data_IF_836252652362
#
_entry.id   IF_836252652362
#
_cell.length_a   1.000
_cell.length_b   1.000
_cell.length_c   1.000
_cell.angle_alpha   90.00
_cell.angle_beta   90.00
_cell.angle_gamma   90.00
#
_symmetry.space_group_name_H-M   'P 1'
#
loop_
_entity.id
_entity.type
_entity.pdbx_description
1 polymer ?
#
# COMPACT_ATOMS: atom_id res chain seq x y z
N UNK A 1 14.07 1.58 -22.57
CA UNK A 1 13.50 1.96 -21.55
C UNK A 1 13.02 1.22 -20.39
N UNK A 2 13.41 -0.17 -20.73
CA UNK A 2 13.79 -1.30 -19.47
C UNK A 2 14.84 -1.03 -18.51
N UNK A 3 15.70 -0.64 -19.06
CA UNK A 3 16.75 -0.63 -18.11
C UNK A 3 17.39 0.47 -17.19
N UNK A 4 16.48 1.20 -16.99
CA UNK A 4 16.40 2.47 -16.12
C UNK A 4 14.87 2.03 -15.09
N UNK A 5 13.90 1.06 -15.44
CA UNK A 5 13.03 0.48 -14.87
C UNK A 5 13.73 -0.58 -13.69
N UNK A 6 14.63 -1.49 -13.93
CA UNK A 6 14.95 -2.33 -13.16
C UNK A 6 16.22 -2.07 -12.34
N UNK A 7 17.21 -0.54 -12.41
CA UNK A 7 18.18 -0.09 -11.62
C UNK A 7 17.25 0.37 -10.71
N UNK A 8 15.52 0.57 -10.53
CA UNK A 8 15.10 1.05 -9.08
C UNK A 8 14.56 -0.17 -8.12
N UNK A 9 14.75 -1.40 -9.03
CA UNK A 9 14.31 -2.49 -8.39
C UNK A 9 15.06 -3.16 -7.85
N UNK A 10 16.23 -2.24 -7.56
CA UNK A 10 17.38 -3.55 -6.40
C UNK A 10 17.32 -3.35 -5.14
N UNK A 11 16.16 -3.43 -4.02
CA UNK A 11 15.85 -3.80 -3.22
C UNK A 11 15.06 -4.95 -2.65
N UNK A 12 15.09 -5.78 -4.09
CA UNK A 12 13.96 -7.57 -3.84
C UNK A 12 14.65 -7.99 -3.88
N UNK A 13 14.21 -9.23 -3.44
CA UNK A 13 14.56 -10.90 -3.14
C UNK A 13 15.32 -11.28 -4.89
N UNK A 14 15.02 -10.73 -5.27
CA UNK A 14 15.49 -10.87 -6.99
C UNK A 14 16.50 -10.23 -7.49
N UNK A 15 17.61 -10.86 -7.76
CA UNK A 15 19.09 -9.92 -8.18
C UNK A 15 18.99 -9.84 -9.56
N UNK A 16 19.38 -9.18 -10.56
CA UNK A 16 19.65 -8.81 -11.68
C UNK A 16 19.73 -10.23 -12.58
N UNK A 17 20.42 -11.19 -12.27
CA UNK A 17 20.35 -12.24 -13.02
C UNK A 17 18.72 -12.99 -13.46
N UNK A 18 18.39 -13.00 -12.20
CA UNK A 18 16.46 -13.56 -12.01
C UNK A 18 15.99 -13.16 -12.83
N UNK A 19 15.78 -11.22 -12.60
CA UNK A 19 15.48 -10.44 -13.53
C UNK A 19 15.28 -10.47 -15.20
N UNK A 20 16.84 -10.47 -15.35
CA UNK A 20 16.56 -10.87 -16.57
C UNK A 20 16.10 -12.04 -17.34
N UNK A 21 16.36 -13.15 -16.44
CA UNK A 21 16.03 -14.62 -16.97
C UNK A 21 14.03 -14.32 -16.88
N UNK A 22 13.70 -13.44 -15.85
CA UNK A 22 12.02 -13.42 -16.29
C UNK A 22 11.99 -13.08 -17.12
N UNK A 23 12.57 -11.79 -17.53
CA UNK A 23 12.40 -11.13 -19.28
C UNK A 23 12.38 -11.63 -20.28
N UNK A 24 13.35 -12.31 -20.00
CA UNK A 24 13.58 -13.61 -21.11
C UNK A 24 12.83 -14.49 -21.98
N UNK A 25 11.54 -14.53 -20.73
CA UNK A 25 10.31 -15.64 -21.23
C UNK A 25 9.45 -15.02 -21.99
N UNK A 26 9.04 -15.61 -23.36
CA UNK A 26 8.55 -15.53 -24.28
C UNK A 26 6.68 -15.47 -23.43
N UNK A 27 6.15 -15.94 -22.21
CA UNK A 27 4.72 -16.03 -21.93
C UNK A 27 4.54 -15.61 -20.41
N UNK A 28 3.59 -15.00 -20.13
CA UNK A 28 3.08 -14.37 -18.44
C UNK A 28 2.99 -15.50 -17.72
N UNK A 29 2.90 -16.79 -18.60
CA UNK A 29 2.23 -18.40 -17.61
C UNK A 29 4.21 -18.68 -17.04
N UNK A 30 5.14 -18.70 -18.18
CA UNK A 30 6.26 -18.91 -17.50
C UNK A 30 6.85 -17.95 -16.60
N UNK A 31 6.59 -16.65 -17.01
CA UNK A 31 7.17 -15.57 -16.17
C UNK A 31 6.54 -15.95 -14.37
N UNK A 32 5.51 -16.50 -14.62
CA UNK A 32 4.57 -16.63 -12.98
C UNK A 32 5.05 -17.73 -12.46
N UNK A 33 5.44 -18.66 -13.33
CA UNK A 33 5.64 -20.30 -12.65
C UNK A 33 7.42 -19.96 -12.36
N UNK A 34 8.08 -19.32 -13.26
CA UNK A 34 9.27 -19.09 -12.38
C UNK A 34 9.81 -17.94 -11.68
N UNK A 35 8.66 -17.34 -11.24
CA UNK A 35 8.35 -16.01 -10.41
C UNK A 35 8.72 -16.93 -9.02
N UNK A 36 7.05 -18.04 -8.93
CA UNK A 36 7.03 -18.30 -7.64
C UNK A 36 8.05 -19.12 -7.39
N UNK A 37 8.48 -19.85 -8.58
CA UNK A 37 9.86 -21.04 -7.95
C UNK A 37 10.70 -19.99 -7.08
N UNK A 38 11.49 -19.09 -7.95
CA UNK A 38 12.38 -17.73 -7.44
C UNK A 38 11.94 -17.24 -6.13
N UNK A 39 10.75 -17.03 -5.76
CA UNK A 39 10.15 -16.09 -4.65
C UNK A 39 10.27 -17.01 -3.63
N UNK A 40 9.43 -17.73 -4.07
CA UNK A 40 8.72 -19.10 -2.95
C UNK A 40 7.70 -18.90 -2.44
N UNK A 41 6.75 -18.63 -3.61
CA UNK A 41 5.71 -18.09 -3.02
C UNK A 41 4.93 -19.01 -3.88
N UNK A 42 3.49 -19.06 -3.38
CA UNK A 42 2.44 -20.34 -4.16
C UNK A 42 1.10 -19.06 -4.55
N UNK A 43 1.14 -19.07 -5.89
CA UNK A 43 -0.49 -18.13 -6.57
C UNK A 43 -1.29 -19.41 -6.76
N UNK A 44 -2.32 -19.08 -5.98
CA UNK A 44 -3.60 -20.17 -5.80
C UNK A 44 -3.95 -20.69 -7.32
N UNK A 45 -4.27 -21.65 -7.95
CA UNK A 45 -4.64 -22.08 -9.12
C UNK A 45 -6.35 -21.16 -9.48
N UNK A 46 -6.95 -20.68 -8.65
CA UNK A 46 -8.16 -20.03 -9.07
C UNK A 46 -7.96 -18.36 -9.71
N UNK A 47 -6.90 -18.30 -8.54
CA UNK A 47 -6.40 -16.78 -8.84
C UNK A 47 -5.73 -16.72 -10.45
N UNK A 48 -4.71 -17.42 -10.48
CA UNK A 48 -4.30 -17.92 -12.12
C UNK A 48 -5.19 -18.22 -13.04
N UNK A 49 -6.11 -18.96 -12.46
CA UNK A 49 -7.64 -18.91 -13.91
C UNK A 49 -8.35 -17.67 -14.32
N UNK A 50 -8.53 -16.76 -12.53
CA UNK A 50 -8.81 -15.68 -13.25
C UNK A 50 -8.01 -14.62 -14.50
N UNK A 51 -7.23 -14.52 -14.02
CA UNK A 51 -5.94 -13.82 -14.72
C UNK A 51 -6.28 -14.26 -16.20
N UNK A 52 -5.95 -15.57 -16.62
CA UNK A 52 -6.10 -15.86 -17.62
C UNK A 52 -7.59 -16.00 -18.47
N UNK A 53 -8.38 -15.87 -18.14
CA UNK A 53 -9.72 -15.37 -18.75
C UNK A 53 -10.08 -13.99 -18.36
N UNK A 54 -9.64 -13.07 -17.53
CA UNK A 54 -9.60 -11.51 -17.83
C UNK A 54 -8.92 -10.58 -18.00
N UNK A 55 -7.43 -11.54 -18.22
CA UNK A 55 -6.20 -10.99 -18.33
C UNK A 55 -5.75 -9.47 -17.90
N UNK A 56 -6.50 -10.03 -16.91
CA UNK A 56 -5.86 -8.51 -15.65
C UNK A 56 -5.06 -8.99 -14.44
N UNK A 57 -4.12 -7.87 -14.86
CA UNK A 57 -2.75 -8.29 -14.14
C UNK A 57 -2.62 -8.03 -12.32
N UNK A 58 -3.80 -6.75 -12.23
CA UNK A 58 -3.60 -6.82 -10.70
C UNK A 58 -5.03 -7.94 -10.01
N UNK A 59 -4.92 -8.73 -10.66
CA UNK A 59 -5.79 -10.04 -9.90
C UNK A 59 -4.36 -10.86 -9.56
N UNK A 60 -3.01 -10.58 -10.03
CA UNK A 60 -2.16 -11.21 -9.78
C UNK A 60 -1.37 -10.66 -8.71
N UNK A 61 -1.37 -9.09 -8.60
CA UNK A 61 -0.86 -7.82 -8.21
C UNK A 61 -1.37 -7.64 -6.77
N UNK A 62 -2.93 -8.04 -6.19
CA UNK A 62 -3.74 -8.22 -5.15
C UNK A 62 -2.91 -9.45 -4.46
N UNK A 63 -3.17 -10.63 -5.41
CA UNK A 63 -3.08 -11.71 -4.70
C UNK A 63 -1.59 -11.49 -3.88
N UNK A 64 -0.29 -11.35 -4.41
CA UNK A 64 1.04 -11.25 -4.35
C UNK A 64 0.69 -10.18 -2.88
N UNK A 65 0.48 -9.03 -2.59
CA UNK A 65 0.32 -8.04 -2.44
C UNK A 65 -0.40 -8.78 -0.85
N UNK A 66 -1.25 -9.52 -0.59
CA UNK A 66 -1.80 -10.46 0.66
C UNK A 66 -0.77 -11.36 1.59
N UNK A 67 -0.23 -12.09 0.04
CA UNK A 67 0.57 -13.23 0.44
C UNK A 67 1.64 -11.99 1.16
N UNK A 68 2.38 -11.51 1.04
CA UNK A 68 3.61 -10.37 1.25
C UNK A 68 2.91 -10.20 2.79
N UNK A 69 2.14 -9.28 3.12
CA UNK A 69 1.39 -8.75 4.26
C UNK A 69 1.39 -10.04 5.73
N UNK A 70 0.92 -10.97 4.45
CA UNK A 70 0.20 -12.26 5.50
C UNK A 70 2.11 -12.98 6.01
N UNK A 71 2.92 -13.11 5.17
CA UNK A 71 4.31 -13.82 5.39
C UNK A 71 5.23 -12.72 6.28
N UNK A 72 4.62 -11.10 6.19
CA UNK A 72 5.43 -10.14 7.30
C UNK A 72 5.22 -10.50 8.45
N UNK A 73 3.87 -10.68 8.42
CA UNK A 73 3.13 -10.64 9.99
C UNK A 73 3.73 -11.95 10.52
N UNK A 74 3.41 -12.60 9.92
CA UNK A 74 3.82 -14.54 10.57
C UNK A 74 5.21 -14.74 10.33
N UNK A 75 6.46 -13.49 10.41
CA UNK A 75 7.75 -13.25 10.47
C UNK A 75 8.07 -12.97 11.79
N UNK A 76 7.05 -11.87 12.25
CA UNK A 76 6.88 -11.47 13.42
C UNK A 76 6.83 -12.20 14.78
N UNK A 77 7.92 -12.41 15.71
CA UNK A 77 7.12 -13.08 16.94
C UNK A 77 6.84 -12.03 18.11
N UNK A 78 5.13 -11.75 18.30
CA UNK A 78 5.05 -10.42 19.47
C UNK A 78 5.32 -11.25 20.86
N UNK A 79 6.38 -12.14 21.21
CA UNK A 79 6.87 -12.64 22.43
C UNK A 79 7.20 -11.26 23.10
N UNK A 80 7.71 -10.17 22.60
CA UNK A 80 8.26 -8.83 23.34
C UNK A 80 7.20 -7.58 23.37
N UNK A 81 7.62 -6.71 24.18
CA UNK A 81 7.22 -5.39 23.72
C UNK A 81 7.36 -4.54 22.78
N UNK A 82 8.77 -4.55 22.21
CA UNK A 82 9.13 -4.12 20.81
C UNK A 82 8.99 -4.73 19.33
N UNK A 83 8.74 -6.47 19.75
CA UNK A 83 8.28 -6.93 18.38
C UNK A 83 6.35 -6.67 18.63
N UNK A 84 5.62 -6.50 19.13
CA UNK A 84 4.08 -6.58 19.36
C UNK A 84 4.18 -4.79 18.84
N UNK A 85 4.97 -3.99 19.19
CA UNK A 85 5.07 -2.66 18.50
C UNK A 85 5.37 -2.60 16.93
N UNK A 86 6.25 -3.55 16.75
CA UNK A 86 6.36 -3.37 14.93
C UNK A 86 5.51 -3.98 14.89
N UNK A 87 4.72 -5.08 14.93
CA UNK A 87 3.95 -5.74 14.33
C UNK A 87 2.71 -4.88 14.32
N UNK A 88 2.25 -3.68 15.50
CA UNK A 88 1.21 -3.47 15.19
C UNK A 88 0.97 -2.07 14.38
N UNK A 89 2.12 -1.62 14.03
CA UNK A 89 3.08 -0.90 13.04
C UNK A 89 2.69 -1.15 11.48
N UNK A 90 3.14 -2.79 11.85
CA UNK A 90 2.58 -3.11 10.30
C UNK A 90 1.25 -3.39 9.81
N UNK A 91 0.53 -3.58 11.12
CA UNK A 91 -1.70 -3.74 11.04
C UNK A 91 -1.98 -2.30 10.80
N UNK A 92 -1.35 -1.12 11.48
CA UNK A 92 -1.96 -0.14 10.83
C UNK A 92 -0.95 0.11 9.50
N UNK A 93 -0.43 -0.26 9.29
CA UNK A 93 -0.28 0.13 7.42
C UNK A 93 -0.96 -0.48 6.49
N UNK A 94 -1.16 -1.69 7.08
CA UNK A 94 -2.08 -2.37 6.20
C UNK A 94 -3.76 -1.85 6.56
N UNK A 95 -4.07 -0.80 7.66
CA UNK A 95 -5.42 -0.57 7.90
C UNK A 95 -5.35 0.87 6.86
N UNK A 96 -4.41 1.65 6.98
CA UNK A 96 -4.07 2.49 6.33
C UNK A 96 -4.03 1.89 4.61
N UNK A 97 -3.38 1.10 3.99
CA UNK A 97 -3.49 0.82 2.41
C UNK A 97 -4.88 0.33 2.19
N UNK A 98 -5.88 -0.58 3.33
CA UNK A 98 -7.32 -0.86 2.87
C UNK A 98 -8.26 0.32 3.45
N UNK A 99 -7.82 1.42 3.78
CA UNK A 99 -8.67 2.66 3.95
C UNK A 99 -8.65 3.07 2.28
N UNK A 100 -7.48 3.28 1.65
CA UNK A 100 -6.96 3.83 0.83
C UNK A 100 -7.71 3.25 -0.39
N UNK A 101 -7.18 1.88 -0.40
CA UNK A 101 -7.81 1.35 -1.34
C UNK A 101 -9.35 0.90 -1.34
N UNK A 102 -10.04 1.11 -0.40
CA UNK A 102 -11.60 1.06 -0.28
C UNK A 102 -11.58 2.77 -0.82
N UNK A 103 -11.60 4.14 -0.47
CA UNK A 103 -11.73 5.26 -0.84
C UNK A 103 -11.26 4.97 -2.55
N UNK A 104 -10.05 4.82 -2.84
CA UNK A 104 -10.05 5.05 -4.38
C UNK A 104 -11.20 3.88 -5.33
N UNK A 105 -11.77 2.71 -5.13
CA UNK A 105 -12.72 2.29 -6.15
C UNK A 105 -14.08 2.77 -5.21
N UNK A 106 -14.32 3.26 -4.41
CA UNK A 106 -15.48 4.00 -4.20
C UNK A 106 -15.56 4.97 -4.75
N UNK A 107 -14.48 5.89 -5.37
CA UNK A 107 -14.55 6.91 -6.42
C UNK A 107 -15.17 6.44 -7.43
N UNK A 108 -14.39 5.41 -7.79
CA UNK A 108 -14.67 4.47 -9.29
C UNK A 108 -16.10 4.10 -9.48
N UNK A 109 -17.06 4.57 -8.15
CA UNK A 109 -18.29 3.60 -8.36
C UNK A 109 -17.65 1.88 -8.68
N UNK A 110 -16.80 0.93 -8.15
CA UNK A 110 -16.88 -0.09 -7.79
C UNK A 110 -17.72 -0.78 -6.94
N UNK A 111 -19.03 -2.07 -7.35
CA UNK A 111 -19.33 -2.63 -5.89
C UNK A 111 -18.59 -2.65 -4.59
N UNK A 112 -19.64 -2.63 -3.58
CA UNK A 112 -18.90 -2.78 -2.35
C UNK A 112 -18.24 -4.24 -2.15
N UNK A 113 -18.72 -5.53 -3.08
CA UNK A 113 -18.49 -6.87 -2.63
C UNK A 113 -17.41 -6.94 -3.27
N UNK A 114 -16.90 -6.11 -4.29
CA UNK A 114 -16.04 -6.65 -5.53
C UNK A 114 -14.81 -5.60 -4.37
N UNK A 115 -14.92 -4.43 -3.97
CA UNK A 115 -14.09 -3.34 -3.14
C UNK A 115 -13.41 -4.36 -2.02
N UNK A 116 -14.04 -5.84 -1.40
CA UNK A 116 -13.71 -6.24 -0.10
C UNK A 116 -12.76 -7.30 -0.66
N UNK A 117 -12.79 -7.44 -1.62
CA UNK A 117 -11.88 -8.93 -2.42
C UNK A 117 -10.34 -8.18 -2.59
N UNK A 118 -10.11 -6.76 -2.63
CA UNK A 118 -9.15 -6.35 -2.23
C UNK A 118 -8.57 -5.80 -1.45
N UNK A 119 -9.61 -6.29 0.03
CA UNK A 119 -8.93 -5.85 1.44
C UNK A 119 -7.49 -6.45 1.58
N UNK A 120 -6.79 -6.33 2.38
CA UNK A 120 -5.66 -7.32 2.60
C UNK A 120 -5.98 -7.47 4.28
N UNK A 121 -6.01 -8.85 4.71
CA UNK A 121 -6.56 -8.86 5.95
C UNK A 121 -5.21 -9.06 7.09
N UNK A 122 -5.45 -8.85 8.02
CA UNK A 122 -4.33 -8.55 8.89
C UNK A 122 -4.21 -6.87 10.11
N UNK A 123 -5.37 -6.26 9.71
CA UNK A 123 -5.22 -4.86 9.97
C UNK A 123 -5.68 -4.76 11.61
N UNK A 124 -4.99 -3.43 12.15
CA UNK A 124 -5.30 -3.26 13.72
C UNK A 124 -6.63 -2.87 13.77
N UNK A 125 -7.45 -2.00 13.24
CA UNK A 125 -8.41 -1.10 13.26
C UNK A 125 -9.50 -1.78 12.37
N UNK A 126 -9.04 -2.16 11.14
CA UNK A 126 -10.09 -2.06 9.70
C UNK A 126 -10.15 -3.81 10.25
N UNK A 127 -11.33 -4.32 10.60
CA UNK A 127 -11.75 -5.64 10.57
C UNK A 127 -12.53 -5.73 9.16
N UNK A 128 -13.14 -7.33 9.02
CA UNK A 128 -14.05 -7.76 8.06
C UNK A 128 -14.94 -6.77 7.79
N UNK A 129 -15.77 -6.70 9.20
CA UNK A 129 -17.26 -5.65 9.20
C UNK A 129 -17.01 -4.16 9.16
N UNK A 130 -15.91 -3.59 9.77
CA UNK A 130 -15.08 -2.63 9.31
C UNK A 130 -15.14 -1.97 7.68
N UNK A 131 -14.79 -2.71 7.64
CA UNK A 131 -14.39 -3.02 5.81
C UNK A 131 -15.34 -2.67 5.10
N UNK A 132 -16.78 -4.00 5.33
CA UNK A 132 -17.86 -3.88 4.58
C UNK A 132 -18.99 -2.95 4.70
N UNK A 133 -18.60 -1.99 5.76
CA UNK A 133 -19.09 -1.04 6.06
C UNK A 133 -18.75 -0.11 5.45
N UNK A 134 -17.62 0.60 5.41
CA UNK A 134 -16.66 1.14 4.49
C UNK A 134 -17.17 1.11 3.19
N UNK A 135 -16.92 0.09 2.39
CA UNK A 135 -17.27 -0.43 1.23
C UNK A 135 -18.09 -0.04 0.51
N UNK A 136 -19.29 -0.64 1.62
CA UNK A 136 -21.12 -0.09 1.28
C UNK A 136 -21.44 1.23 1.71
N UNK A 137 -20.97 1.98 2.25
CA UNK A 137 -21.05 3.49 2.36
C UNK A 137 -21.51 4.17 0.95
N UNK A 138 -22.75 5.04 1.75
CA UNK A 138 -23.33 5.84 0.37
C UNK A 138 -22.25 6.67 -0.47
N UNK A 139 -21.43 7.62 0.10
CA UNK A 139 -20.58 8.22 -0.21
C UNK A 139 -19.02 8.17 0.62
N UNK A 140 -17.84 8.96 0.63
CA UNK A 140 -16.95 9.44 0.75
C UNK A 140 -17.51 9.67 2.32
N UNK A 141 -17.77 11.10 1.87
CA UNK A 141 -18.52 11.42 3.43
C UNK A 141 -19.28 11.00 4.18
N UNK A 142 -20.52 9.98 4.22
CA UNK A 142 -20.96 8.94 4.78
C UNK A 142 -20.10 8.08 5.78
N UNK A 143 -18.94 7.93 5.12
CA UNK A 143 -17.77 6.76 6.29
C UNK A 143 -17.29 7.72 7.48
N UNK A 144 -17.27 8.82 7.38
CA UNK A 144 -16.81 10.09 8.81
C UNK A 144 -17.22 9.41 9.80
N UNK A 145 -18.58 8.69 10.56
CA UNK A 145 -19.35 8.20 11.23
C UNK A 145 -18.45 6.68 11.81
N UNK A 146 -18.48 6.20 10.78
CA UNK A 146 -17.32 4.72 11.11
C UNK A 146 -15.99 4.57 11.43
N UNK A 147 -15.60 6.14 10.56
CA UNK A 147 -13.89 6.55 10.67
C UNK A 147 -13.95 7.01 11.95
N UNK A 148 -14.63 7.71 12.68
CA UNK A 148 -14.61 8.57 13.66
C UNK A 148 -13.97 7.95 14.63
N UNK A 149 -13.29 6.59 15.06
CA UNK A 149 -13.37 6.05 16.33
C UNK A 149 -11.73 5.37 15.87
N UNK A 150 -11.51 5.40 14.44
CA UNK A 150 -10.44 5.30 13.89
C UNK A 150 -8.77 6.22 14.45
N UNK A 151 -7.89 5.79 15.26
CA UNK A 151 -6.81 6.82 15.81
C UNK A 151 -6.13 7.67 14.61
N UNK A 152 -6.48 7.31 13.31
CA UNK A 152 -6.08 8.06 12.13
C UNK A 152 -7.14 9.57 11.83
N UNK A 153 -8.36 9.18 12.29
CA UNK A 153 -9.67 10.06 11.68
C UNK A 153 -8.78 11.56 11.53
N UNK A 154 -8.55 12.22 12.75
CA UNK A 154 -8.23 13.48 13.20
C UNK A 154 -7.37 14.23 12.03
N UNK A 155 -6.53 12.98 11.61
CA UNK A 155 -5.52 13.58 10.32
C UNK A 155 -5.96 13.56 9.15
N UNK A 156 -7.38 12.88 8.82
CA UNK A 156 -7.64 12.68 7.19
C UNK A 156 -9.54 13.00 7.42
N UNK A 157 -9.97 13.65 8.39
CA UNK A 157 -11.06 13.79 8.29
C UNK A 157 -11.60 14.98 7.68
N UNK A 158 -10.88 16.09 7.16
CA UNK A 158 -11.02 17.17 6.16
C UNK A 158 -10.72 16.70 4.80
N UNK A 159 -10.20 15.76 4.69
CA UNK A 159 -10.12 15.26 3.29
C UNK A 159 -11.53 14.27 2.70
N UNK A 160 -11.85 13.78 4.21
CA UNK A 160 -13.06 12.97 3.85
C UNK A 160 -14.41 13.56 3.25
N UNK A 161 -14.52 14.22 2.46
CA UNK A 161 -15.37 14.99 1.61
C UNK A 161 -15.56 14.49 -0.04
N UNK A 162 -17.13 14.65 -0.42
CA UNK A 162 -16.63 13.95 -1.94
C UNK A 162 -16.42 14.57 -2.75
N UNK A 163 -16.76 16.28 -2.69
CA UNK A 163 -15.93 17.42 -3.08
C UNK A 163 -14.28 17.13 -3.21
N UNK A 164 -13.67 16.98 -2.48
CA UNK A 164 -12.17 16.70 -2.17
C UNK A 164 -11.91 15.94 -3.37
N UNK A 165 -10.68 16.34 -3.31
CA UNK A 165 -9.80 15.47 -5.16
C UNK A 165 -9.53 14.00 -4.17
N UNK A 166 -9.24 12.71 -4.71
CA UNK A 166 -8.59 11.71 -4.24
C UNK A 166 -7.43 11.68 -3.45
N UNK A 167 -6.40 12.35 -4.54
CA UNK A 167 -4.98 13.18 -3.52
C UNK A 167 -4.73 13.76 -2.74
N UNK A 168 -5.75 14.27 -2.06
CA UNK A 168 -5.94 14.95 -0.89
C UNK A 168 -5.85 13.69 0.35
N UNK A 169 -7.06 13.18 -0.02
CA UNK A 169 -7.02 12.10 0.85
C UNK A 169 -5.56 11.06 0.96
N UNK A 170 -5.34 10.77 0.34
CA UNK A 170 -4.16 9.94 0.11
C UNK A 170 -2.79 10.56 0.36
N UNK A 171 -2.64 11.63 0.33
CA UNK A 171 -1.57 12.80 1.05
C UNK A 171 -1.52 12.65 2.69
N UNK A 172 -2.79 12.56 2.98
CA UNK A 172 -3.47 13.03 4.39
C UNK A 172 -3.35 11.22 5.08
N UNK A 173 -3.48 10.06 4.14
CA UNK A 173 -2.84 9.22 4.94
C UNK A 173 -1.66 9.43 4.97
N UNK A 174 -1.30 9.28 3.91
CA UNK A 174 0.71 9.44 3.94
C UNK A 174 0.99 10.16 4.84
N UNK A 175 0.85 11.32 5.14
CA UNK A 175 0.96 12.11 5.83
C UNK A 175 0.96 11.64 7.42
N UNK A 176 -0.07 11.03 7.32
CA UNK A 176 -0.34 10.67 8.95
C UNK A 176 1.22 9.22 8.94
N UNK A 177 1.15 8.35 8.20
CA UNK A 177 2.01 7.33 8.22
C UNK A 177 3.48 7.38 8.67
N UNK A 178 3.78 8.80 7.65
CA UNK A 178 5.11 9.15 8.30
C UNK A 178 5.20 9.48 9.58
N UNK A 179 4.53 10.86 9.90
CA UNK A 179 4.16 10.69 11.29
C UNK A 179 4.16 9.66 12.63
N UNK A 180 3.15 8.64 12.07
CA UNK A 180 3.04 7.59 13.06
C UNK A 180 4.59 7.11 12.93
N UNK A 181 5.19 6.71 12.13
CA UNK A 181 6.72 5.81 11.79
C UNK A 181 8.17 6.98 12.41
N UNK A 182 7.74 7.94 12.59
CA UNK A 182 8.33 9.07 13.26
C UNK A 182 8.40 8.79 14.79
N UNK A 183 6.89 9.47 15.11
CA UNK A 183 6.79 8.84 16.63
C UNK A 183 7.06 7.85 17.13
N UNK A 184 6.92 6.74 16.42
CA UNK A 184 7.36 5.12 16.59
C UNK A 184 8.88 4.94 17.33
N UNK A 185 9.49 5.50 16.01
CA UNK A 185 10.96 5.46 16.08
C UNK A 185 11.75 5.72 16.93
N UNK A 186 11.26 7.59 17.84
CA UNK A 186 11.26 8.20 18.67
C UNK A 186 11.82 7.55 20.13
N UNK A 187 10.19 7.01 20.32
CA UNK A 187 9.60 6.18 21.40
C UNK A 187 10.34 4.63 21.73
N UNK A 188 11.04 4.37 20.67
CA UNK A 188 11.48 2.99 20.62
C UNK A 188 12.68 2.81 20.00
N UNK A 189 13.93 3.80 20.08
CA UNK A 189 14.75 4.20 19.63
C UNK A 189 15.97 2.63 19.30
N UNK A 190 15.70 1.89 20.21
CA UNK A 190 16.68 0.47 20.26
C UNK A 190 15.96 -0.95 19.80
N UNK A 191 14.95 -0.66 18.73
CA UNK A 191 13.98 -1.40 17.89
C UNK A 191 14.32 -1.18 16.62
N UNK A 192 13.57 -2.44 15.50
CA UNK A 192 13.88 -1.90 13.92
C UNK A 192 13.37 -0.84 13.51
N UNK A 193 12.12 0.21 14.43
CA UNK A 193 11.84 1.04 13.76
C UNK A 193 12.56 2.23 13.53
N UNK A 194 13.83 2.62 13.88
CA UNK A 194 14.50 4.18 13.53
C UNK A 194 14.60 3.57 12.10
N UNK A 195 14.90 1.93 12.09
CA UNK A 195 15.45 1.64 10.52
C UNK A 195 14.30 1.90 9.24
N UNK A 196 13.42 1.46 9.65
CA UNK A 196 12.14 1.25 8.74
C UNK A 196 11.65 3.02 8.81
N UNK A 197 11.78 3.96 9.60
CA UNK A 197 11.82 5.42 9.96
C UNK A 197 12.38 6.02 8.96
N UNK A 198 14.02 5.88 8.66
CA UNK A 198 14.98 6.00 7.87
C UNK A 198 14.43 5.77 6.75
N UNK A 199 14.04 4.21 6.41
CA UNK A 199 13.48 4.30 5.12
C UNK A 199 12.54 5.05 4.54
N UNK A 200 11.07 5.18 5.05
CA UNK A 200 9.84 5.84 4.86
C UNK A 200 10.49 6.85 4.60
N UNK A 201 11.32 7.95 5.29
CA UNK A 201 11.57 9.05 4.85
C UNK A 201 11.99 9.24 3.85
N UNK A 202 13.02 8.26 3.28
CA UNK A 202 13.84 7.87 2.57
C UNK A 202 13.40 8.07 0.78
N UNK A 203 11.84 7.11 0.92
CA UNK A 203 11.31 7.38 0.37
C UNK A 203 10.13 8.07 -0.39
N UNK A 204 10.11 8.95 1.01
CA UNK A 204 9.53 9.89 0.84
C UNK A 204 10.71 11.52 0.48
N UNK A 205 11.38 11.74 0.68
CA UNK A 205 12.29 12.38 -0.56
C UNK A 205 12.20 11.83 -1.74
N UNK A 206 12.41 10.66 -2.15
CA UNK A 206 12.49 10.50 -3.68
C UNK A 206 11.25 10.49 -4.04
N UNK A 207 10.16 10.57 -3.26
CA UNK A 207 8.76 10.99 -3.96
C UNK A 207 8.46 12.17 -4.12
N UNK A 208 9.09 13.32 -3.03
CA UNK A 208 8.92 14.58 -3.53
C UNK A 208 9.60 14.91 -4.73
N UNK A 209 11.09 14.52 -4.81
CA UNK A 209 11.67 15.11 -5.73
C UNK A 209 11.06 14.77 -7.12
N UNK A 210 10.43 13.42 -7.36
CA UNK A 210 9.71 12.83 -8.55
C UNK A 210 7.98 13.88 -8.83
N UNK A 211 7.64 13.91 -7.57
CA UNK A 211 6.22 15.11 -7.49
C UNK A 211 6.54 16.61 -8.37
N UNK A 212 7.65 16.93 -7.65
CA UNK A 212 8.39 18.50 -8.18
C UNK A 212 8.88 18.08 -9.69
N UNK A 213 9.57 16.86 -9.97
CA UNK A 213 10.21 16.85 -11.32
C UNK A 213 9.30 16.56 -12.27
N UNK A 214 8.20 15.99 -12.34
CA UNK A 214 6.95 15.31 -13.24
C UNK A 214 5.65 16.98 -12.91
N UNK A 215 5.37 17.28 -12.08
CA UNK A 215 4.70 18.14 -12.04
C UNK A 215 5.24 19.72 -12.67
N UNK A 216 6.49 19.95 -12.78
CA UNK A 216 7.38 21.26 -13.72
C UNK A 216 7.09 20.41 -14.43
N UNK A 217 7.19 19.76 -14.99
CA UNK A 217 7.35 18.92 -16.49
C UNK A 217 6.13 19.13 -16.79
N UNK A 218 4.87 18.75 -16.75
CA UNK A 218 3.82 18.58 -16.74
C UNK A 218 2.89 19.81 -16.99
N UNK A 219 3.48 20.96 -16.54
CA UNK A 219 3.36 22.34 -16.45
C UNK A 219 2.20 22.22 -15.35
N UNK A 220 2.68 21.48 -14.68
CA UNK A 220 1.06 21.86 -13.33
C UNK A 220 1.56 22.97 -12.40
N UNK A 221 0.75 24.15 -11.45
CA UNK A 221 0.55 24.86 -10.97
C UNK A 221 1.82 24.77 -9.66
N UNK A 222 2.47 25.40 -8.60
CA UNK A 222 3.38 25.58 -7.89
C UNK A 222 2.31 25.24 -6.70
N UNK A 223 1.41 25.99 -6.71
CA UNK A 223 0.85 25.77 -5.50
C UNK A 223 0.06 24.56 -5.21
N UNK A 224 -0.49 23.60 -6.58
CA UNK A 224 -0.73 22.09 -6.69
C UNK A 224 0.24 21.69 -6.04
N UNK A 225 1.86 21.61 -6.93
CA UNK A 225 2.43 20.67 -6.69
C UNK A 225 3.45 20.49 -4.97
N UNK A 226 3.29 22.01 -4.86
CA UNK A 226 3.68 22.11 -2.93
C UNK A 226 2.70 21.10 -1.94
N UNK A 227 1.08 21.34 -2.91
CA UNK A 227 -0.21 20.47 -2.01
C UNK A 227 0.43 19.26 -1.76
N UNK A 228 1.44 18.75 -2.73
CA UNK A 228 1.49 17.65 -3.20
C UNK A 228 2.69 16.59 -2.22
N UNK A 229 3.52 17.67 -2.42
CA UNK A 229 4.62 17.14 -1.25
C UNK A 229 4.10 16.55 0.26
N UNK A 230 4.43 15.65 0.95
CA UNK A 230 4.46 15.21 2.63
C UNK A 230 5.84 15.91 2.51
N UNK A 231 6.16 16.44 4.21
CA UNK A 231 6.96 17.69 4.58
C UNK A 231 7.02 17.34 6.41
#
# INVERSE_FOLDING_TARGET
>A
MTKALLDNLDRGSLDAEHLDKLISLDSDDDVLAAFQKMVGVDIPSDVLNKYKEERNLAVIEDCLDKIYYEKLLLSIDPSSRPKRLFQDFIRNEIDITNLETILKLKKENVPGDVILTYVVPGGKLIDKKLAAQLANAESVSAMNGDLSQLEFYEDIKEALDDSKPLREIVAALRKYHVAQANTFSHLYPLSVIPVIDFMIHKENEVNNIRIIARGLESGLDREIIKGLLVV
#
